data_IF_104830512773
#
_entry.id   IF_104830512773
#
_cell.length_a   1.000
_cell.length_b   1.000
_cell.length_c   1.000
_cell.angle_alpha   90.00
_cell.angle_beta   90.00
_cell.angle_gamma   90.00
#
_symmetry.space_group_name_H-M   'P 1'
#
loop_
_entity.id
_entity.type
_entity.pdbx_description
1 polymer ?
#
# COMPACT_ATOMS: atom_id res chain seq x y z
N UNK A 1 -4.75 9.37 5.44
CA UNK A 1 -4.22 11.38 6.13
C UNK A 1 -3.54 11.08 7.34
N UNK A 2 -2.30 11.39 7.16
CA UNK A 2 -2.05 11.88 9.24
C UNK A 2 -2.40 12.66 9.80
N UNK A 3 -2.54 12.45 10.67
CA UNK A 3 -3.08 13.94 11.79
C UNK A 3 -2.16 14.06 12.36
N UNK A 4 -0.94 14.41 12.03
CA UNK A 4 0.28 14.93 13.08
C UNK A 4 0.45 15.90 11.99
N UNK A 5 0.96 15.93 10.45
CA UNK A 5 1.49 16.66 9.75
C UNK A 5 0.59 17.58 9.17
N UNK A 6 -1.20 17.99 9.51
CA UNK A 6 -1.86 18.59 9.00
C UNK A 6 -2.24 18.15 7.35
N UNK A 7 -3.29 19.35 6.69
CA UNK A 7 -3.27 19.03 5.00
C UNK A 7 -2.21 19.88 4.55
N UNK A 8 -1.09 19.53 4.75
CA UNK A 8 -0.23 20.39 4.08
C UNK A 8 0.47 19.16 3.24
N UNK A 9 0.77 19.98 1.63
CA UNK A 9 1.20 19.54 0.82
C UNK A 9 2.57 19.46 0.88
N UNK A 10 3.45 18.46 0.96
CA UNK A 10 4.66 18.52 0.75
C UNK A 10 5.49 17.83 -0.22
N UNK A 11 5.89 18.43 -1.33
CA UNK A 11 6.71 18.44 -2.49
C UNK A 11 5.55 18.71 -3.71
N UNK A 12 5.59 20.24 -3.58
CA UNK A 12 4.87 20.34 -4.84
C UNK A 12 5.84 19.78 -6.17
N UNK A 13 5.77 18.86 -6.99
CA UNK A 13 5.78 18.66 -8.24
C UNK A 13 5.50 19.70 -9.33
N UNK A 14 6.47 20.90 -9.21
CA UNK A 14 6.40 21.62 -10.83
C UNK A 14 7.74 20.94 -11.11
N UNK A 15 6.69 20.39 -12.00
CA UNK A 15 7.07 19.61 -13.38
C UNK A 15 7.27 20.67 -14.70
N UNK A 16 8.23 21.40 -14.63
CA UNK A 16 9.31 22.34 -15.49
C UNK A 16 9.52 21.10 -16.48
N UNK A 17 8.64 21.08 -17.95
CA UNK A 17 8.54 20.46 -18.56
C UNK A 17 9.97 20.55 -19.24
N UNK A 18 10.52 21.30 -19.48
CA UNK A 18 12.10 22.32 -19.93
C UNK A 18 13.36 22.59 -19.65
N UNK A 19 13.02 22.04 -18.19
CA UNK A 19 14.56 22.09 -17.63
C UNK A 19 14.83 20.74 -17.12
N UNK A 20 16.33 19.92 -17.62
CA UNK A 20 16.43 19.21 -17.28
C UNK A 20 16.42 18.41 -15.96
N UNK A 21 15.79 17.26 -15.85
CA UNK A 21 15.22 16.28 -14.44
C UNK A 21 16.05 16.38 -13.13
N UNK A 22 17.11 16.44 -13.29
CA UNK A 22 18.23 17.63 -11.94
C UNK A 22 18.01 18.78 -11.05
N UNK A 23 16.75 19.57 -11.77
CA UNK A 23 17.16 20.52 -10.89
C UNK A 23 15.80 21.17 -10.11
N UNK A 24 14.82 20.05 -10.45
CA UNK A 24 13.41 20.32 -10.10
C UNK A 24 13.19 19.48 -8.30
N UNK A 25 13.85 19.25 -7.67
CA UNK A 25 13.89 18.15 -6.45
C UNK A 25 14.15 19.17 -5.28
N UNK A 26 14.28 20.04 -5.14
CA UNK A 26 14.46 20.89 -3.78
C UNK A 26 13.57 20.99 -2.85
N UNK A 27 13.47 19.41 -1.77
CA UNK A 27 12.63 19.55 -0.66
C UNK A 27 12.80 20.75 0.14
N UNK A 28 11.67 21.83 0.43
CA UNK A 28 11.61 22.65 1.02
C UNK A 28 10.91 22.33 2.39
N UNK A 29 11.92 21.06 2.57
CA UNK A 29 11.46 20.60 3.78
C UNK A 29 12.61 20.49 5.15
N UNK A 30 12.32 20.52 6.35
CA UNK A 30 13.32 20.52 7.06
C UNK A 30 13.70 18.72 7.40
N UNK A 31 14.90 18.41 8.03
CA UNK A 31 15.15 17.22 8.51
C UNK A 31 14.53 16.61 9.21
N UNK A 32 13.79 17.92 10.22
CA UNK A 32 12.99 17.24 10.94
C UNK A 32 11.63 16.52 10.46
N UNK A 33 10.99 17.85 9.38
CA UNK A 33 10.15 17.13 9.08
C UNK A 33 9.67 16.16 8.07
N UNK A 34 11.25 15.34 7.20
CA UNK A 34 11.10 14.43 6.74
C UNK A 34 11.39 13.52 7.39
N UNK A 35 11.92 13.39 8.56
CA UNK A 35 11.58 12.33 9.66
C UNK A 35 10.07 12.19 9.99
N UNK A 36 9.48 13.10 10.39
CA UNK A 36 7.87 13.00 10.82
C UNK A 36 7.73 12.41 9.45
N UNK A 37 7.68 12.25 8.14
CA UNK A 37 7.14 11.69 6.90
C UNK A 37 7.26 9.91 7.08
N UNK A 38 8.68 9.94 7.44
CA UNK A 38 9.06 8.84 7.26
C UNK A 38 8.50 7.80 8.33
N UNK A 39 8.38 8.38 9.40
CA UNK A 39 8.08 7.81 10.72
C UNK A 39 6.33 7.29 10.18
N UNK A 40 5.62 8.21 9.87
CA UNK A 40 3.83 8.06 9.35
C UNK A 40 3.97 7.33 8.35
N UNK A 41 4.76 7.00 7.08
CA UNK A 41 4.78 6.17 6.55
C UNK A 41 5.30 5.04 6.46
N UNK A 42 5.96 4.57 7.51
CA UNK A 42 6.24 3.59 7.99
C UNK A 42 5.12 3.45 8.96
N UNK A 43 4.26 3.32 9.81
CA UNK A 43 3.05 3.14 10.65
C UNK A 43 2.24 3.03 9.83
N UNK A 44 1.83 3.77 8.58
CA UNK A 44 0.85 3.50 7.78
C UNK A 44 1.04 1.91 7.33
N UNK A 45 2.22 1.91 6.54
CA UNK A 45 2.86 0.03 6.04
C UNK A 45 2.62 -0.77 7.11
N UNK A 46 3.21 -0.71 8.02
CA UNK A 46 2.60 -1.30 9.71
C UNK A 46 1.33 -1.88 9.63
N UNK A 47 0.34 -0.99 9.35
CA UNK A 47 -0.75 -0.83 10.01
C UNK A 47 -2.08 -1.90 8.66
N UNK A 48 -1.36 -1.30 7.52
CA UNK A 48 -1.72 -2.26 6.16
C UNK A 48 -1.23 -3.59 6.45
N UNK A 49 -0.31 -4.25 6.75
CA UNK A 49 0.47 -5.27 6.45
C UNK A 49 -0.10 -6.05 7.86
N UNK A 50 -0.30 -5.29 8.81
CA UNK A 50 -1.28 -6.28 10.29
C UNK A 50 -2.76 -6.32 9.82
N UNK A 51 -3.23 -5.55 9.21
CA UNK A 51 -5.09 -5.73 8.54
C UNK A 51 -4.82 -6.72 7.65
N UNK A 52 -3.82 -7.00 6.76
CA UNK A 52 -3.54 -7.76 5.83
C UNK A 52 -3.56 -9.21 5.81
N UNK A 53 -2.16 -9.21 7.14
CA UNK A 53 -2.56 -10.55 7.72
C UNK A 53 -3.45 -10.81 9.11
N UNK A 54 -4.19 -9.92 9.38
CA UNK A 54 -5.82 -10.10 10.01
C UNK A 54 -6.63 -10.94 9.53
N UNK A 55 -7.22 -10.48 8.20
CA UNK A 55 -8.03 -10.46 7.35
C UNK A 55 -7.43 -12.25 6.51
N UNK A 56 -6.40 -12.55 6.16
CA UNK A 56 -6.00 -13.95 5.51
C UNK A 56 -6.02 -15.01 6.99
N UNK A 57 -5.67 -14.62 8.27
CA UNK A 57 -6.18 -15.64 9.38
C UNK A 57 -7.42 -15.85 9.44
N UNK A 58 -8.17 -14.73 9.73
CA UNK A 58 -9.68 -14.75 9.61
C UNK A 58 -10.37 -15.93 8.94
N UNK A 59 -9.79 -15.77 7.58
CA UNK A 59 -9.92 -16.26 6.48
C UNK A 59 -9.40 -17.65 5.94
N UNK A 60 -8.73 -18.09 6.56
CA UNK A 60 -7.66 -19.21 6.91
C UNK A 60 -7.97 -19.93 6.15
N UNK A 61 -9.80 -20.92 6.45
CA UNK A 61 -10.00 -22.23 6.24
C UNK A 61 -10.13 -21.40 4.26
N UNK A 62 -10.68 -20.40 3.65
CA UNK A 62 -11.23 -20.03 2.37
C UNK A 62 -10.09 -20.11 2.00
N UNK A 63 -8.36 -19.71 2.18
CA UNK A 63 -7.35 -19.34 1.78
C UNK A 63 -6.56 -20.97 1.33
N UNK A 64 -6.86 -21.70 2.38
CA UNK A 64 -6.33 -23.51 2.14
C UNK A 64 -7.77 -23.79 1.12
N UNK A 65 -8.45 -23.16 0.82
CA UNK A 65 -9.38 -23.98 0.03
C UNK A 65 -9.19 -23.39 -1.41
N UNK A 66 -8.89 -22.25 -1.64
CA UNK A 66 -8.29 -21.71 -2.32
C UNK A 66 -6.73 -21.96 -3.23
N UNK A 67 -5.96 -22.44 -2.20
CA UNK A 67 -4.85 -22.93 -2.46
C UNK A 67 -4.72 -24.78 -3.15
N UNK A 68 -5.59 -25.35 -2.29
CA UNK A 68 -5.69 -26.45 -2.63
C UNK A 68 -6.06 -27.31 -4.24
N UNK A 69 -7.09 -25.62 -4.37
CA UNK A 69 -8.05 -25.88 -5.88
C UNK A 69 -6.95 -25.10 -7.02
N UNK A 70 -5.95 -24.66 -6.70
CA UNK A 70 -4.99 -23.84 -7.53
C UNK A 70 -3.96 -25.05 -7.99
N UNK A 71 -3.83 -25.70 -6.73
CA UNK A 71 -2.35 -26.89 -7.08
C UNK A 71 -3.78 -27.93 -8.06
N UNK A 72 -4.79 -28.30 -7.93
CA UNK A 72 -5.80 -29.03 -8.92
C UNK A 72 -5.52 -28.31 -10.66
N UNK A 73 -5.78 -26.95 -10.61
CA UNK A 73 -6.10 -26.70 -11.82
C UNK A 73 -4.78 -25.38 -12.57
N UNK A 74 -4.14 -25.24 -11.80
CA UNK A 74 -2.83 -24.38 -11.82
C UNK A 74 -3.74 -22.49 -11.87
N UNK A 75 -4.27 -22.50 -12.79
CA UNK A 75 -5.68 -21.34 -12.32
C UNK A 75 -7.01 -21.37 -12.16
N UNK A 76 -7.07 -20.44 -11.40
CA UNK A 76 -8.70 -20.17 -10.77
C UNK A 76 -9.44 -18.71 -11.67
N UNK A 77 -10.58 -18.86 -12.46
CA UNK A 77 -11.41 -18.04 -13.00
C UNK A 77 -11.79 -17.32 -11.95
N UNK A 78 -12.22 -16.13 -12.40
CA UNK A 78 -12.78 -15.40 -11.41
C UNK A 78 -14.25 -15.64 -10.70
N UNK A 79 -15.28 -16.23 -11.54
CA UNK A 79 -16.76 -17.14 -11.00
C UNK A 79 -16.11 -18.31 -10.08
N UNK A 80 -14.84 -19.51 -9.90
CA UNK A 80 -14.70 -20.24 -9.52
C UNK A 80 -14.07 -19.20 -8.13
N UNK A 81 -13.33 -18.52 -7.77
CA UNK A 81 -13.05 -17.71 -7.02
C UNK A 81 -13.63 -17.53 -6.50
N UNK A 82 -14.70 -16.68 -6.65
CA UNK A 82 -15.80 -16.16 -6.23
C UNK A 82 -16.75 -16.77 -5.23
N UNK A 83 -16.75 -18.51 -5.98
CA UNK A 83 -17.71 -19.54 -5.70
C UNK A 83 -17.02 -19.72 -4.05
N UNK A 84 -15.85 -19.79 -4.08
CA UNK A 84 -14.65 -20.35 -2.72
C UNK A 84 -14.89 -19.44 -2.22
N UNK A 85 -15.02 -18.06 -2.07
CA UNK A 85 -15.15 -16.95 -1.25
C UNK A 85 -16.18 -16.74 -0.54
N UNK A 86 -17.18 -17.53 -0.94
CA UNK A 86 -18.48 -16.68 -0.69
C UNK A 86 -19.19 -15.58 -0.63
N UNK A 87 -18.76 -15.12 -1.92
CA UNK A 87 -19.57 -13.67 -2.27
C UNK A 87 -20.60 -13.65 -3.53
#
# INVERSE_FOLDING_TARGET
>A
MSETLGPVTFGEKEELVFLGKDIANHKNYSETVAHEIDLEVQKLIQKAQALAKKVLIQKDDVLKKIAMELIKKETLEQKEFFALVNY
#
